data_IF_223404458200
#
_entry.id   IF_223404458200
#
_cell.length_a   1.000
_cell.length_b   1.000
_cell.length_c   1.000
_cell.angle_alpha   90.00
_cell.angle_beta   90.00
_cell.angle_gamma   90.00
#
_symmetry.space_group_name_H-M   'P 1'
#
loop_
_entity.id
_entity.type
_entity.pdbx_description
1 polymer ?
#
# COMPACT_ATOMS: atom_id res chain seq x y z
N UNK A 1 24.72 12.97 63.69
CA UNK A 1 23.61 11.83 62.87
C UNK A 1 22.38 12.98 62.11
N UNK A 2 22.05 14.05 62.53
CA UNK A 2 21.41 15.43 62.63
C UNK A 2 21.58 16.01 60.84
N UNK A 3 22.48 15.50 60.43
CA UNK A 3 22.67 16.31 59.05
C UNK A 3 22.09 15.05 58.16
N UNK A 4 22.06 14.06 58.22
CA UNK A 4 20.88 13.44 57.46
C UNK A 4 19.59 13.55 57.45
N UNK A 5 19.32 13.88 58.57
CA UNK A 5 17.78 13.69 58.87
C UNK A 5 17.11 15.10 58.19
N UNK A 6 18.02 16.58 58.22
CA UNK A 6 17.97 17.74 57.63
C UNK A 6 17.59 17.18 56.02
N UNK A 7 18.58 16.56 55.27
CA UNK A 7 18.92 16.17 54.01
C UNK A 7 17.25 15.28 53.74
N UNK A 8 17.08 14.31 54.33
CA UNK A 8 15.87 13.61 54.07
C UNK A 8 14.29 14.46 54.40
N UNK A 9 14.21 15.43 55.24
CA UNK A 9 13.40 16.34 55.25
C UNK A 9 13.19 17.07 53.82
N UNK A 10 14.52 17.80 53.81
CA UNK A 10 14.29 18.88 52.70
C UNK A 10 14.29 17.68 51.46
N UNK A 11 14.73 16.58 51.18
CA UNK A 11 14.36 16.02 49.56
C UNK A 11 13.11 15.34 49.65
N UNK A 12 12.22 15.28 50.98
CA UNK A 12 10.32 14.75 51.45
C UNK A 12 10.07 15.80 51.17
N UNK A 13 10.74 17.49 51.61
CA UNK A 13 9.44 18.65 51.00
C UNK A 13 9.34 18.48 49.50
N UNK A 14 10.37 18.82 48.53
CA UNK A 14 10.30 18.65 47.42
C UNK A 14 9.42 17.79 46.47
N UNK A 15 9.32 16.05 47.24
CA UNK A 15 8.76 15.30 46.70
C UNK A 15 7.16 15.11 47.21
N UNK A 16 6.98 15.74 48.30
CA UNK A 16 5.27 15.72 48.82
C UNK A 16 4.52 17.16 47.56
N UNK A 17 4.75 17.84 47.46
CA UNK A 17 4.63 19.27 46.80
C UNK A 17 4.19 18.83 45.42
N UNK A 18 4.88 17.45 44.99
CA UNK A 18 4.66 16.68 43.30
C UNK A 18 2.48 16.96 43.26
N UNK A 19 2.16 17.52 42.53
CA UNK A 19 0.96 18.09 42.17
C UNK A 19 0.94 17.07 41.62
N UNK A 20 -0.85 16.86 41.26
CA UNK A 20 -1.46 16.09 40.45
C UNK A 20 -0.97 16.77 38.61
N UNK A 21 -1.06 17.59 38.82
CA UNK A 21 -0.52 18.77 37.75
C UNK A 21 0.86 18.48 37.02
N UNK A 22 1.31 18.00 37.93
CA UNK A 22 3.14 18.05 37.55
C UNK A 22 3.35 16.56 36.90
N UNK A 23 2.49 15.33 37.67
CA UNK A 23 2.33 14.03 37.13
C UNK A 23 1.86 13.70 36.26
N UNK A 24 0.73 14.58 35.57
CA UNK A 24 -0.30 15.24 34.29
C UNK A 24 0.85 15.42 32.86
N UNK A 25 1.85 16.47 33.78
CA UNK A 25 2.70 16.94 32.60
C UNK A 25 3.93 15.88 32.30
N UNK A 26 3.98 15.43 33.18
CA UNK A 26 5.22 14.34 33.06
C UNK A 26 4.55 13.03 32.17
N UNK A 27 3.60 12.68 32.51
CA UNK A 27 2.53 11.73 31.56
C UNK A 27 2.70 12.44 29.91
N UNK A 28 1.82 13.25 30.16
CA UNK A 28 1.94 13.94 28.51
C UNK A 28 3.37 14.17 27.97
N UNK A 29 4.29 14.83 28.45
CA UNK A 29 5.51 14.77 28.05
C UNK A 29 6.14 13.75 27.62
N UNK A 30 6.06 12.59 28.16
CA UNK A 30 6.46 11.04 27.75
C UNK A 30 5.52 10.53 26.71
N UNK A 31 4.38 10.73 26.41
CA UNK A 31 3.78 10.88 25.43
C UNK A 31 4.23 11.35 24.41
N UNK A 32 4.57 12.58 24.19
CA UNK A 32 4.92 13.52 23.13
C UNK A 32 6.43 13.46 22.68
N UNK A 33 7.32 12.92 23.42
CA UNK A 33 8.58 12.41 23.23
C UNK A 33 8.33 11.39 22.24
N UNK A 34 7.70 10.13 23.45
CA UNK A 34 7.16 8.66 22.24
C UNK A 34 7.10 9.04 20.68
N UNK A 35 6.01 10.28 20.51
CA UNK A 35 5.53 10.73 19.28
C UNK A 35 6.45 11.13 18.25
N UNK A 36 6.70 12.24 19.13
CA UNK A 36 8.31 12.69 18.26
C UNK A 36 9.69 11.54 17.60
N UNK A 37 9.52 11.08 18.51
CA UNK A 37 11.04 9.53 17.86
C UNK A 37 10.22 8.61 17.35
N UNK A 38 8.71 8.53 17.44
CA UNK A 38 8.12 8.11 16.31
C UNK A 38 8.16 8.48 14.76
N UNK A 39 7.75 9.33 15.13
CA UNK A 39 7.95 10.83 13.48
C UNK A 39 9.16 10.68 12.98
N UNK A 40 10.28 11.07 14.15
CA UNK A 40 11.03 11.38 13.28
C UNK A 40 12.00 9.74 12.76
N UNK A 41 11.77 8.62 13.55
CA UNK A 41 12.05 7.62 12.14
C UNK A 41 10.74 6.85 11.37
N UNK A 42 9.34 7.50 11.56
CA UNK A 42 8.72 7.24 10.21
C UNK A 42 9.16 7.78 9.39
N UNK A 43 10.09 9.29 9.31
CA UNK A 43 10.38 10.38 8.46
C UNK A 43 11.38 9.48 7.64
N UNK A 44 12.50 8.96 8.19
CA UNK A 44 13.32 8.78 8.09
C UNK A 44 12.93 7.55 7.22
N UNK A 45 12.63 6.41 7.28
CA UNK A 45 11.49 5.46 6.40
C UNK A 45 10.85 6.01 5.06
N UNK A 46 10.05 6.61 5.81
CA UNK A 46 9.48 7.75 4.40
C UNK A 46 10.59 8.44 3.52
N UNK A 47 11.37 8.54 3.84
CA UNK A 47 12.02 9.44 2.50
C UNK A 47 13.23 8.48 1.92
N UNK A 48 13.26 7.01 2.84
CA UNK A 48 14.09 6.06 1.86
C UNK A 48 12.84 5.41 1.07
N UNK A 49 11.59 5.78 1.48
CA UNK A 49 10.71 4.60 0.93
C UNK A 49 10.18 5.70 -0.23
N UNK A 50 9.94 6.57 -0.06
CA UNK A 50 10.01 8.03 -0.91
C UNK A 50 10.42 8.20 -2.54
N UNK A 51 12.39 7.95 -1.94
CA UNK A 51 13.50 7.80 -2.93
C UNK A 51 12.69 6.35 -3.91
N UNK A 52 12.72 5.53 -3.17
CA UNK A 52 12.33 4.15 -3.58
C UNK A 52 10.68 4.42 -4.82
N UNK A 53 9.64 4.99 -3.91
CA UNK A 53 8.60 5.02 -5.08
C UNK A 53 8.75 6.36 -5.83
N UNK A 54 9.64 6.82 -5.75
CA UNK A 54 10.49 8.22 -7.33
C UNK A 54 10.66 7.74 -8.09
N UNK A 55 11.36 6.19 -7.95
CA UNK A 55 11.79 5.31 -9.43
C UNK A 55 10.18 4.66 -10.12
N UNK A 56 9.57 4.55 -9.52
CA UNK A 56 8.12 3.57 -9.87
C UNK A 56 6.91 4.64 -9.92
N UNK A 57 7.42 5.89 -10.45
CA UNK A 57 6.32 7.09 -10.69
C UNK A 57 6.51 7.44 -12.14
N UNK A 58 6.83 6.81 -13.13
CA UNK A 58 7.20 6.62 -14.15
C UNK A 58 6.52 5.70 -14.68
N UNK A 59 5.68 5.51 -14.79
CA UNK A 59 4.67 5.55 -16.33
C UNK A 59 3.06 5.50 -15.58
N UNK A 60 3.04 6.70 -15.07
CA UNK A 60 1.20 7.12 -15.20
C UNK A 60 1.59 8.80 -15.81
N UNK A 61 1.88 8.72 -16.52
CA UNK A 61 1.76 10.07 -17.44
C UNK A 61 0.15 10.24 -17.72
N UNK A 62 -0.52 11.28 -17.21
CA UNK A 62 -2.05 12.22 -16.78
C UNK A 62 -1.49 12.16 -18.50
N UNK A 63 -2.60 11.90 -19.22
CA UNK A 63 -2.71 12.16 -20.80
C UNK A 63 -4.37 13.38 -20.19
N UNK A 64 -4.33 14.53 -20.85
CA UNK A 64 -4.81 15.62 -20.61
C UNK A 64 -6.56 15.19 -21.12
N UNK A 65 -7.58 15.57 -20.46
CA UNK A 65 -8.60 15.46 -20.54
C UNK A 65 -8.74 16.28 -21.66
N UNK A 66 -9.79 15.56 -22.99
CA UNK A 66 -9.89 16.21 -24.17
C UNK A 66 -11.70 17.16 -24.10
N UNK A 67 -11.55 17.99 -23.32
CA UNK A 67 -12.78 19.05 -23.50
C UNK A 67 -12.76 18.73 -25.16
N UNK A 68 -14.23 18.09 -25.26
CA UNK A 68 -14.48 18.33 -26.90
C UNK A 68 -15.79 17.93 -26.39
N UNK A 69 -16.98 19.13 -25.83
CA UNK A 69 -18.83 19.27 -26.18
C UNK A 69 -18.46 19.19 -27.54
N UNK A 70 -18.94 18.65 -28.32
CA UNK A 70 -19.26 18.68 -29.53
C UNK A 70 -20.29 18.38 -30.30
N UNK A 71 -22.06 17.96 -30.00
CA UNK A 71 -22.90 18.08 -30.93
C UNK A 71 -22.93 17.27 -32.14
N UNK A 72 -23.54 16.13 -32.02
CA UNK A 72 -24.89 15.09 -32.77
C UNK A 72 -24.84 15.47 -34.34
N UNK A 73 -25.26 14.95 -35.26
CA UNK A 73 -26.17 13.31 -35.47
C UNK A 73 -25.52 12.61 -35.76
N UNK A 74 -26.09 11.01 -36.06
CA UNK A 74 -26.26 9.82 -36.77
C UNK A 74 -26.43 9.99 -37.85
N UNK A 75 -26.05 8.49 -39.05
CA UNK A 75 -25.81 7.64 -38.69
C UNK A 75 -24.97 6.05 -39.62
N UNK A 76 -24.99 5.36 -39.54
CA UNK A 76 -24.84 3.82 -40.01
C UNK A 76 -23.56 2.92 -39.81
N UNK A 77 -24.22 1.41 -39.55
CA UNK A 77 -23.87 0.56 -39.64
C UNK A 77 -22.73 -0.20 -39.11
N UNK A 78 -22.87 -1.07 -37.80
CA UNK A 78 -22.06 -2.48 -37.77
C UNK A 78 -20.84 -2.71 -37.74
N UNK A 79 -20.10 -3.37 -37.29
CA UNK A 79 -20.59 -4.45 -36.24
C UNK A 79 -19.72 -4.37 -34.62
N UNK A 80 -20.19 -4.82 -33.44
CA UNK A 80 -20.10 -5.60 -32.14
C UNK A 80 -19.02 -5.03 -31.44
N UNK A 81 -19.04 -4.08 -31.24
CA UNK A 81 -17.87 -3.55 -29.53
C UNK A 81 -17.20 -4.91 -29.22
N UNK A 82 -16.03 -5.10 -29.31
CA UNK A 82 -15.17 -5.93 -28.70
C UNK A 82 -15.59 -5.94 -27.50
N UNK A 83 -16.17 -7.23 -26.43
CA UNK A 83 -16.64 -6.99 -24.78
C UNK A 83 -15.24 -6.39 -24.79
N UNK A 84 -15.28 -5.35 -23.42
CA UNK A 84 -14.58 -4.84 -22.82
C UNK A 84 -13.53 -6.09 -21.92
N UNK A 85 -12.90 -6.32 -22.92
CA UNK A 85 -11.48 -7.61 -21.83
C UNK A 85 -11.35 -6.80 -20.76
N UNK A 86 -11.46 -7.04 -19.15
CA UNK A 86 -10.76 -7.03 -17.93
C UNK A 86 -9.54 -7.21 -17.99
N UNK A 87 -8.49 -6.41 -18.71
CA UNK A 87 -7.27 -5.99 -18.28
C UNK A 87 -7.09 -5.42 -17.26
N UNK A 88 -5.98 -5.93 -16.74
CA UNK A 88 -5.88 -4.73 -15.35
C UNK A 88 -4.77 -4.06 -16.46
N UNK A 89 -5.25 -2.72 -16.20
CA UNK A 89 -4.71 -0.92 -16.15
C UNK A 89 -2.64 -1.11 -15.85
N UNK A 90 -2.43 -1.54 -16.75
CA UNK A 90 -1.00 -1.95 -16.53
C UNK A 90 -0.26 -2.88 -17.28
N UNK A 91 -0.92 -3.94 -18.18
CA UNK A 91 -0.35 -5.22 -18.91
C UNK A 91 -0.75 -4.44 -20.33
N UNK A 92 0.03 -4.68 -21.47
CA UNK A 92 0.07 -3.98 -22.48
C UNK A 92 0.02 -4.97 -23.38
N UNK A 93 -0.61 -4.43 -24.46
CA UNK A 93 -1.30 -5.04 -25.55
C UNK A 93 -0.59 -6.69 -26.04
N UNK A 94 0.93 -5.99 -26.17
CA UNK A 94 2.09 -6.78 -26.99
C UNK A 94 1.84 -8.03 -25.67
N UNK A 95 1.58 -8.11 -24.45
CA UNK A 95 1.81 -9.29 -23.28
C UNK A 95 0.49 -9.97 -23.53
N UNK A 96 -0.98 -9.01 -23.84
CA UNK A 96 -2.37 -9.71 -24.38
C UNK A 96 -2.15 -10.36 -25.32
N UNK A 97 -0.89 -10.00 -26.98
CA UNK A 97 -0.80 -10.68 -28.11
C UNK A 97 -0.23 -11.87 -27.46
N UNK A 98 0.69 -12.01 -27.14
CA UNK A 98 1.69 -13.24 -26.73
C UNK A 98 0.88 -14.82 -26.20
N UNK A 99 0.26 -13.83 -25.07
CA UNK A 99 -0.93 -14.80 -24.34
C UNK A 99 -1.39 -15.20 -25.28
N UNK A 100 -2.25 -14.68 -25.81
CA UNK A 100 -3.47 -15.01 -26.31
C UNK A 100 -2.94 -15.93 -27.72
N UNK A 101 -1.81 -15.86 -28.43
CA UNK A 101 -1.15 -16.56 -29.45
C UNK A 101 -0.80 -17.73 -28.87
N UNK A 102 0.00 -18.09 -27.72
CA UNK A 102 0.85 -19.03 -27.10
C UNK A 102 -0.14 -19.94 -26.73
N UNK A 103 -1.68 -19.34 -26.69
CA UNK A 103 -2.91 -20.11 -26.23
C UNK A 103 -3.03 -20.98 -27.56
N UNK A 104 -3.46 -20.13 -28.51
CA UNK A 104 -3.99 -20.50 -29.58
C UNK A 104 -3.09 -21.68 -30.02
N UNK A 105 -1.66 -21.53 -30.17
CA UNK A 105 -0.85 -22.88 -30.61
C UNK A 105 -0.95 -23.90 -29.25
N UNK A 106 -1.19 -23.78 -28.46
CA UNK A 106 -1.82 -25.20 -27.21
C UNK A 106 -2.95 -25.35 -27.20
N UNK A 107 -4.17 -24.59 -28.20
CA UNK A 107 -5.04 -25.32 -28.12
C UNK A 107 -5.25 -25.72 -29.65
N UNK A 108 -4.45 -25.43 -30.67
CA UNK A 108 -4.95 -25.78 -31.87
C UNK A 108 -3.96 -27.28 -31.73
N UNK A 109 -3.00 -27.66 -31.00
CA UNK A 109 -2.62 -29.46 -31.03
C UNK A 109 -3.67 -29.86 -29.94
N UNK A 110 -4.39 -29.24 -29.54
CA UNK A 110 -5.92 -29.77 -28.93
C UNK A 110 -6.59 -29.92 -29.81
N UNK A 111 -6.95 -29.60 -31.02
CA UNK A 111 -7.95 -29.72 -32.07
C UNK A 111 -9.30 -28.95 -31.29
N UNK A 112 -9.04 -27.80 -30.26
CA UNK A 112 -9.88 -26.80 -29.61
C UNK A 112 -10.17 -25.76 -30.63
N UNK A 113 -11.44 -25.61 -31.82
CA UNK A 113 -11.69 -24.39 -32.81
C UNK A 113 -11.74 -22.47 -32.02
N UNK A 114 -12.33 -22.74 -30.63
CA UNK A 114 -12.76 -21.83 -30.63
C UNK A 114 -12.59 -21.82 -28.72
N UNK A 115 -11.97 -20.78 -28.38
CA UNK A 115 -11.47 -20.05 -27.00
C UNK A 115 -11.91 -18.72 -26.55
N UNK A 116 -12.04 -18.24 -25.29
CA UNK A 116 -12.27 -16.40 -25.29
C UNK A 116 -11.84 -16.18 -24.04
N UNK A 117 -10.82 -15.69 -23.62
CA UNK A 117 -10.06 -15.09 -22.72
C UNK A 117 -11.24 -14.46 -21.84
N UNK A 118 -11.11 -14.95 -20.22
CA UNK A 118 -12.36 -14.07 -19.63
C UNK A 118 -11.63 -13.09 -19.33
N UNK A 119 -10.44 -13.15 -18.26
CA UNK A 119 -9.51 -11.93 -17.81
C UNK A 119 -7.95 -12.10 -17.75
N UNK A 120 -7.23 -11.25 -18.03
CA UNK A 120 -6.29 -11.50 -17.87
C UNK A 120 -5.24 -10.35 -16.80
N UNK A 121 -5.06 -11.11 -16.02
CA UNK A 121 -4.47 -10.44 -14.57
C UNK A 121 -2.66 -11.11 -14.33
N UNK A 122 -1.74 -10.22 -14.15
CA UNK A 122 -0.73 -10.80 -13.52
C UNK A 122 -0.95 -11.09 -11.95
N UNK A 123 -0.42 -12.33 -11.68
CA UNK A 123 -0.03 -12.93 -10.82
C UNK A 123 0.30 -11.51 -9.85
N UNK A 124 -0.49 -11.51 -8.45
CA UNK A 124 0.17 -10.85 -7.41
C UNK A 124 1.68 -10.93 -7.05
N UNK A 125 2.80 -10.59 -7.42
CA UNK A 125 4.19 -10.39 -7.19
C UNK A 125 4.30 -10.97 -5.60
N UNK A 126 4.16 -12.37 -5.17
CA UNK A 126 3.85 -12.92 -3.76
C UNK A 126 3.28 -12.35 -2.96
N UNK A 127 2.12 -12.77 -2.29
CA UNK A 127 1.44 -12.47 -1.04
C UNK A 127 2.57 -11.95 -0.01
N UNK A 128 2.41 -10.87 0.65
CA UNK A 128 3.21 -9.89 2.10
C UNK A 128 3.60 -10.63 2.16
N UNK A 129 4.79 -11.08 2.70
CA UNK A 129 5.68 -11.78 4.10
C UNK A 129 4.82 -11.60 4.76
N UNK A 130 3.94 -10.58 5.53
CA UNK A 130 2.68 -10.88 6.55
C UNK A 130 1.79 -11.60 5.92
N UNK A 131 1.44 -12.01 5.15
CA UNK A 131 0.47 -11.99 4.66
C UNK A 131 0.73 -14.14 4.40
N UNK A 132 1.35 -14.10 3.73
CA UNK A 132 2.00 -15.66 3.94
C UNK A 132 2.59 -16.32 5.41
N UNK A 133 3.10 -15.17 6.34
CA UNK A 133 3.21 -15.78 7.59
C UNK A 133 1.70 -16.41 8.36
N UNK A 134 1.09 -15.26 9.07
CA UNK A 134 -0.50 -15.71 9.23
C UNK A 134 -1.15 -16.84 8.33
N UNK A 135 -0.74 -17.42 7.24
CA UNK A 135 -1.31 -18.29 6.71
C UNK A 135 -0.87 -19.22 7.44
N UNK A 136 0.63 -19.19 7.36
CA UNK A 136 1.38 -20.36 7.78
C UNK A 136 1.26 -20.35 9.15
N UNK A 137 0.99 -19.77 9.99
CA UNK A 137 0.41 -19.77 11.06
C UNK A 137 -0.94 -20.46 11.79
N UNK A 138 -2.17 -19.82 11.04
CA UNK A 138 -2.98 -20.19 10.92
C UNK A 138 -3.45 -21.93 10.11
N UNK A 139 -2.64 -22.07 9.56
CA UNK A 139 -2.45 -23.93 9.05
C UNK A 139 -1.55 -24.52 9.84
N UNK A 140 -1.01 -24.46 10.96
CA UNK A 140 -0.27 -25.02 11.73
C UNK A 140 -1.07 -26.13 12.48
N UNK A 141 -0.97 -27.81 12.25
CA UNK A 141 -1.50 -28.43 13.02
C UNK A 141 -1.29 -28.16 14.63
N UNK A 142 -2.33 -28.05 15.48
CA UNK A 142 -1.76 -28.32 16.74
C UNK A 142 -1.65 -29.44 17.59
#
# INVERSE_FOLDING_TARGET
MERWSTAIMAASKNIADWTWGDTWVLVATGMFVVFLVLLMLILLVTLMGRIMQGTNRKDTKSKPVPDAVQKVPAPLAQPAAPAVQRVEDGIEEETVAVISAAIACMMEEKGVSSFRLKSISRSKKSRSVWGMAGISENTRPF
#
